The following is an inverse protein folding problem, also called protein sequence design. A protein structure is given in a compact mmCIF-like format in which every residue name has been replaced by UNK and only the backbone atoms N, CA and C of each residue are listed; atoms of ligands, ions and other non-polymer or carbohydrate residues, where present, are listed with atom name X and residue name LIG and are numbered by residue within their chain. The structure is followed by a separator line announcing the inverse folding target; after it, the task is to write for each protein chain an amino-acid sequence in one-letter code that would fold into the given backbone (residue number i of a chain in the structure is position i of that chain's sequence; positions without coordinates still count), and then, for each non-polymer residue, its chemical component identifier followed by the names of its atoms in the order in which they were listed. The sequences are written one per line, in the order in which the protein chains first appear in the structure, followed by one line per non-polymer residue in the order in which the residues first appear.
data_IF_624861723372
#
_entry.id   IF_624861723372
#
_cell.length_a   1.000
_cell.length_b   1.000
_cell.length_c   1.000
_cell.angle_alpha   90.00
_cell.angle_beta   90.00
_cell.angle_gamma   90.00
#
_symmetry.space_group_name_H-M   'P 1'
#
loop_
_entity.id
_entity.type
_entity.pdbx_description
1 polymer ?
#
# COMPACT_ATOMS: atom_id res chain seq x y z
N UNK A 1 1.93 4.16 -19.24
CA UNK A 1 2.29 3.25 -19.62
C UNK A 1 3.52 2.83 -18.28
N UNK A 2 4.57 3.60 -18.06
CA UNK A 2 4.98 3.72 -16.54
C UNK A 2 4.68 2.36 -15.82
N UNK A 3 3.17 2.35 -15.25
CA UNK A 3 2.37 1.76 -14.19
C UNK A 3 2.73 -0.09 -14.53
N UNK A 4 2.66 -0.26 -15.93
CA UNK A 4 2.23 -1.78 -16.69
C UNK A 4 3.55 -2.01 -15.90
N UNK A 5 4.61 -1.45 -16.25
CA UNK A 5 6.20 -2.03 -16.43
C UNK A 5 7.09 -1.73 -15.58
N UNK A 6 6.59 -1.39 -14.71
CA UNK A 6 7.66 -0.57 -13.42
C UNK A 6 6.80 -0.97 -12.22
N UNK A 7 5.95 0.03 -11.93
CA UNK A 7 5.04 -0.27 -10.67
C UNK A 7 3.93 -2.09 -10.61
N UNK A 8 3.86 -2.13 -11.43
CA UNK A 8 3.46 -4.11 -10.67
C UNK A 8 4.19 -4.53 -10.58
N UNK A 9 5.46 -5.20 -12.16
CA UNK A 9 6.49 -5.68 -11.17
C UNK A 9 7.01 -5.47 -9.63
N UNK A 10 7.18 -4.01 -9.44
CA UNK A 10 7.85 -3.72 -8.11
C UNK A 10 6.49 -4.34 -7.29
N UNK A 11 5.63 -4.64 -7.38
CA UNK A 11 4.29 -4.82 -5.88
C UNK A 11 4.68 -6.34 -5.97
N UNK A 12 4.56 -7.48 -6.95
CA UNK A 12 4.62 -8.81 -6.84
C UNK A 12 5.66 -9.28 -5.47
N UNK A 13 6.64 -9.27 -5.36
CA UNK A 13 7.42 -9.43 -3.99
C UNK A 13 6.65 -9.47 -2.61
N UNK A 14 6.19 -7.78 -2.35
CA UNK A 14 5.63 -7.30 -1.41
C UNK A 14 4.04 -7.55 -1.26
N UNK A 15 3.35 -8.11 -2.56
CA UNK A 15 2.59 -9.20 -2.05
C UNK A 15 2.22 -10.28 -2.15
N UNK A 16 3.24 -11.10 -2.53
CA UNK A 16 3.64 -12.71 -2.13
C UNK A 16 3.88 -12.74 -0.73
N UNK A 17 5.11 -11.95 -0.01
CA UNK A 17 5.28 -11.91 1.39
C UNK A 17 4.19 -11.25 2.12
N UNK A 18 3.15 -10.84 1.77
CA UNK A 18 2.42 -10.24 2.22
C UNK A 18 0.89 -11.54 2.54
N UNK A 19 0.59 -12.33 1.58
CA UNK A 19 -0.20 -13.32 1.31
C UNK A 19 0.20 -14.42 2.12
N UNK A 20 1.96 -14.64 2.36
CA UNK A 20 2.33 -15.73 3.17
C UNK A 20 2.24 -15.07 4.38
N UNK A 21 2.09 -14.04 4.96
CA UNK A 21 2.17 -13.76 6.15
C UNK A 21 0.34 -13.21 6.55
N UNK A 22 -0.27 -13.21 5.90
CA UNK A 22 -1.86 -13.52 6.80
C UNK A 22 -2.34 -14.95 6.02
N UNK A 23 -1.54 -15.93 5.73
CA UNK A 23 -1.99 -17.47 5.34
C UNK A 23 -3.16 -16.85 4.15
N UNK A 24 -2.97 -16.46 2.99
CA UNK A 24 -4.15 -16.24 1.91
C UNK A 24 -4.87 -15.42 2.99
N UNK A 25 -4.67 -14.41 3.35
CA UNK A 25 -5.95 -13.28 4.37
C UNK A 25 -6.82 -14.14 5.37
N UNK A 26 -6.55 -15.40 5.50
CA UNK A 26 -7.30 -15.83 6.86
C UNK A 26 -6.33 -15.68 8.18
N UNK A 27 -5.69 -14.80 8.37
CA UNK A 27 -5.20 -14.21 9.57
C UNK A 27 -5.30 -12.32 8.91
N UNK A 28 -5.67 -11.62 10.41
CA UNK A 28 -5.34 -9.96 10.02
C UNK A 28 -4.02 -9.96 9.71
N UNK A 29 -3.29 -8.75 8.87
CA UNK A 29 -1.96 -8.62 8.64
C UNK A 29 -2.02 -7.73 10.13
N UNK A 30 -0.99 -8.19 10.73
CA UNK A 30 0.19 -7.31 11.66
C UNK A 30 0.67 -6.16 11.44
N UNK A 31 0.05 -4.95 11.47
CA UNK A 31 0.10 -3.82 11.18
C UNK A 31 1.11 -3.24 11.64
N UNK A 32 2.39 -3.70 10.85
CA UNK A 32 3.88 -3.14 11.79
C UNK A 32 3.97 -1.33 11.45
N UNK A 33 3.31 -0.41 12.17
CA UNK A 33 3.18 0.86 12.45
C UNK A 33 4.89 1.61 12.83
N UNK A 34 5.56 0.56 12.69
CA UNK A 34 6.78 1.15 12.69
C UNK A 34 7.63 0.98 11.38
N UNK A 35 7.06 0.68 10.24
CA UNK A 35 7.33 0.69 9.12
C UNK A 35 6.42 2.16 8.62
N UNK A 36 6.22 2.78 9.19
CA UNK A 36 5.73 4.28 8.83
C UNK A 36 7.10 4.98 8.33
N UNK A 37 6.82 5.05 7.02
CA UNK A 37 7.19 5.75 5.58
C UNK A 37 8.75 6.89 6.13
N UNK A 38 10.13 6.18 6.03
CA UNK A 38 11.40 6.63 5.60
C UNK A 38 10.58 7.29 4.13
N UNK A 39 10.11 9.04 4.56
CA UNK A 39 9.84 9.61 3.05
C UNK A 39 11.12 9.51 2.40
N UNK A 40 10.65 9.29 1.21
CA UNK A 40 11.64 9.23 -0.07
C UNK A 40 12.84 10.53 0.34
N UNK A 41 14.03 10.90 0.25
CA UNK A 41 14.74 11.62 0.20
C UNK A 41 14.68 12.76 -1.00
N UNK A 42 14.13 11.82 -1.71
CA UNK A 42 13.69 13.06 -3.07
C UNK A 42 12.84 13.94 -3.17
N UNK A 43 12.29 14.96 -2.27
CA UNK A 43 11.81 16.16 -1.30
C UNK A 43 10.40 16.20 -2.23
N UNK A 44 9.91 15.34 -3.57
CA UNK A 44 8.67 15.46 -4.18
C UNK A 44 8.05 14.68 -3.52
N UNK A 45 7.74 14.23 -2.40
CA UNK A 45 6.82 13.96 -1.79
C UNK A 45 5.60 14.60 -1.31
N UNK A 46 4.06 14.17 -1.89
CA UNK A 46 2.93 14.11 -2.20
C UNK A 46 2.39 13.44 -0.97
N UNK A 47 1.46 14.09 -0.54
CA UNK A 47 0.25 13.43 0.57
C UNK A 47 -0.97 12.75 -0.35
N UNK A 48 -1.32 11.95 0.20
CA UNK A 48 -2.46 11.22 -0.69
C UNK A 48 -2.95 10.39 0.47
N UNK A 49 -4.33 10.80 0.98
CA UNK A 49 -5.14 10.43 1.77
C UNK A 49 -5.92 8.85 1.54
N UNK A 50 -5.75 7.76 1.92
CA UNK A 50 -6.46 6.49 1.29
C UNK A 50 -7.31 6.11 2.28
N UNK A 51 -8.65 5.74 1.66
CA UNK A 51 -9.42 5.50 2.88
C UNK A 51 -9.74 4.08 2.52
N UNK A 52 -9.41 3.43 3.76
CA UNK A 52 -9.42 1.94 4.04
C UNK A 52 -10.84 1.18 3.99
N UNK A 53 -11.26 0.56 3.97
CA UNK A 53 -12.69 0.02 4.02
C UNK A 53 -12.46 -1.38 4.57
N UNK A 54 -13.13 -1.77 5.88
CA UNK A 54 -12.53 -3.11 6.40
C UNK A 54 -14.09 -3.30 6.40
N UNK A 55 -14.61 -4.80 6.97
CA UNK A 55 -15.76 -5.31 7.46
C UNK A 55 -16.22 -4.37 8.41
N UNK A 56 -15.32 -3.88 9.33
CA UNK A 56 -15.65 -3.56 10.97
C UNK A 56 -15.54 -2.08 10.85
N UNK A 57 -14.49 -1.61 10.23
CA UNK A 57 -14.32 0.04 10.39
C UNK A 57 -13.80 0.57 9.08
N UNK A 58 -14.11 1.60 8.86
CA UNK A 58 -13.69 2.60 8.08
C UNK A 58 -12.62 3.56 8.11
N UNK A 59 -11.18 3.91 7.95
CA UNK A 59 -10.85 4.55 8.47
C UNK A 59 -9.81 5.12 7.07
N UNK A 60 -9.01 6.41 7.17
CA UNK A 60 -8.64 7.23 6.28
C UNK A 60 -6.96 7.80 6.75
N UNK A 61 -6.33 6.70 5.66
CA UNK A 61 -4.92 6.49 6.24
C UNK A 61 -3.96 7.59 5.30
N UNK A 62 -3.21 8.71 6.08
CA UNK A 62 -2.51 9.09 4.78
C UNK A 62 -0.85 8.03 4.74
N UNK A 63 -0.38 8.79 3.42
CA UNK A 63 0.50 8.00 3.15
C UNK A 63 1.14 9.23 1.83
N UNK A 64 2.69 9.57 2.47
CA UNK A 64 3.74 10.28 1.88
C UNK A 64 4.36 9.34 0.03
N UNK A 65 3.72 9.98 -0.59
CA UNK A 65 4.25 8.79 -2.10
C UNK A 65 4.88 9.88 -2.83
N UNK A 66 5.72 9.68 -3.87
CA UNK A 66 6.42 9.87 -4.71
C UNK A 66 6.62 9.36 -6.56
N UNK A 67 7.42 9.49 -7.04
CA UNK A 67 7.64 8.54 -7.99
C UNK A 67 8.54 7.85 -8.33
N UNK A 68 9.48 7.63 -6.74
CA UNK A 68 10.42 6.51 -6.34
C UNK A 68 9.42 5.50 -6.06
N UNK A 69 8.97 5.89 -4.76
CA UNK A 69 8.30 5.24 -4.04
C UNK A 69 7.16 5.34 -4.15
N UNK A 70 5.69 4.52 -5.20
CA UNK A 70 4.64 4.60 -5.45
C UNK A 70 3.65 4.32 -4.35
N UNK A 71 2.33 5.30 -4.36
CA UNK A 71 1.45 4.79 -3.46
C UNK A 71 1.35 3.35 -3.16
N UNK A 72 0.62 2.90 -4.37
CA UNK A 72 0.56 1.38 -3.97
C UNK A 72 1.38 0.11 -3.25
N UNK A 73 2.95 0.73 -3.49
CA UNK A 73 3.92 0.23 -2.86
C UNK A 73 3.89 0.37 -1.04
N UNK A 74 3.47 1.66 -0.87
CA UNK A 74 3.83 1.63 0.45
C UNK A 74 2.50 1.26 1.03
N UNK A 75 1.49 1.20 0.48
CA UNK A 75 0.44 0.79 0.96
C UNK A 75 0.33 -0.75 1.08
N UNK A 76 1.43 -1.38 0.21
CA UNK A 76 1.34 -3.05 0.83
C UNK A 76 2.29 -3.35 1.85
N UNK A 77 3.50 -2.67 1.58
CA UNK A 77 4.16 -2.31 3.08
C UNK A 77 3.15 -2.45 4.06
N UNK A 78 2.41 -1.64 4.41
CA UNK A 78 1.42 -1.42 5.37
C UNK A 78 0.46 -3.05 5.63
N UNK A 79 0.30 -3.67 5.01
CA UNK A 79 -0.72 -4.96 4.69
C UNK A 79 -2.20 -4.01 4.00
N UNK A 80 -2.04 -2.86 3.37
CA UNK A 80 -3.24 -2.25 2.77
C UNK A 80 -3.39 -2.75 0.99
N UNK A 81 -4.17 -3.58 0.61
CA UNK A 81 -4.60 -3.68 -0.77
C UNK A 81 -4.99 -2.47 -1.71
N UNK A 82 -3.94 -1.80 -2.66
CA UNK A 82 -4.75 -0.35 -3.82
C UNK A 82 -5.37 -1.29 -4.32
N UNK A 83 -6.43 -0.07 -4.67
CA UNK A 83 -7.92 -0.72 -5.90
C UNK A 83 -7.05 0.11 -6.99
N UNK A 84 -6.12 0.32 -7.08
CA UNK A 84 -5.37 1.22 -8.43
C UNK A 84 -3.89 1.16 -7.79
N UNK A 85 -3.06 0.63 -9.11
CA UNK A 85 -1.86 0.97 -8.49
C UNK A 85 -0.79 1.93 -9.06
N UNK A 86 -1.59 3.32 -8.93
CA UNK A 86 -1.08 4.76 -9.55
C UNK A 86 -1.69 5.63 -8.36
N UNK A 87 -3.30 5.49 -8.24
CA UNK A 87 -3.62 6.70 -7.45
C UNK A 87 -4.87 5.62 -6.71
N UNK A 88 -4.79 4.52 -5.37
CA UNK A 88 -5.60 3.89 -4.59
C UNK A 88 -6.45 5.13 -3.83
N UNK A 89 -7.29 5.34 -4.16
CA UNK A 89 -8.42 6.11 -3.78
C UNK A 89 -9.57 4.94 -2.87
N UNK A 90 -9.66 3.83 -2.96
CA UNK A 90 -10.37 3.06 -2.33
C UNK A 90 -9.88 2.00 -1.63
N UNK A 91 -10.11 0.84 -0.86
CA UNK A 91 -9.32 0.16 -0.69
C UNK A 91 -10.46 -1.01 0.11
N UNK A 92 -10.90 -2.39 -0.59
CA UNK A 92 -11.89 -3.20 0.47
C UNK A 92 -10.66 -4.27 1.33
N UNK A 93 -11.06 -4.83 2.24
CA UNK A 93 -10.76 -5.71 3.23
C UNK A 93 -11.71 -6.99 3.12
N UNK A 94 -10.78 -7.98 2.42
CA UNK A 94 -11.33 -9.30 2.69
C UNK A 94 -10.97 -10.20 3.98
#
# INVERSE_FOLDING_TARGET
KRWRDNVIPSLTRPYLALLSQTRSFCNAPTFDDSRKNTGCACGLGRKLMVTSVSFFSIENINILWCKCQPAALQLLHRGIFPCSPVAPTLRINI
#
